data_IF_963257892647
#
_entry.id   IF_963257892647
#
_cell.length_a   1.000
_cell.length_b   1.000
_cell.length_c   1.000
_cell.angle_alpha   90.00
_cell.angle_beta   90.00
_cell.angle_gamma   90.00
#
_symmetry.space_group_name_H-M   'P 1'
#
loop_
_entity.id
_entity.type
_entity.pdbx_description
1 polymer ?
#
# COMPACT_ATOMS: atom_id res chain seq x y z
N UNK A 1 -36.24 -43.37 -51.49
CA UNK A 1 -34.60 -42.86 -50.85
C UNK A 1 -35.14 -41.76 -50.66
N UNK A 2 -34.77 -41.39 -49.55
CA UNK A 2 -34.47 -40.13 -48.90
C UNK A 2 -34.08 -39.98 -48.02
N UNK A 3 -32.63 -39.01 -48.28
CA UNK A 3 -31.43 -38.81 -47.31
C UNK A 3 -32.02 -38.09 -46.51
N UNK A 4 -31.60 -38.67 -44.98
CA UNK A 4 -31.19 -37.40 -43.78
C UNK A 4 -30.53 -37.06 -43.71
N UNK A 5 -30.17 -35.79 -43.48
CA UNK A 5 -28.93 -34.69 -43.26
C UNK A 5 -29.03 -34.40 -41.42
N UNK A 6 -27.64 -34.72 -40.99
CA UNK A 6 -28.06 -34.54 -39.98
C UNK A 6 -26.85 -32.78 -39.34
N UNK A 7 -27.82 -32.13 -39.30
CA UNK A 7 -26.96 -30.91 -38.96
C UNK A 7 -25.99 -31.22 -37.34
N UNK A 8 -24.92 -30.74 -37.91
CA UNK A 8 -23.92 -30.78 -36.79
C UNK A 8 -23.66 -29.15 -36.09
N UNK A 9 -23.81 -29.09 -34.95
CA UNK A 9 -24.09 -27.85 -34.24
C UNK A 9 -22.77 -27.88 -33.36
N UNK A 10 -22.05 -27.16 -34.05
CA UNK A 10 -20.50 -27.37 -33.11
C UNK A 10 -20.43 -26.06 -32.49
N UNK A 11 -21.09 -26.41 -30.51
CA UNK A 11 -20.98 -25.18 -29.94
C UNK A 11 -19.60 -24.65 -29.56
N UNK A 12 -19.47 -23.90 -30.39
CA UNK A 12 -18.25 -22.21 -29.88
C UNK A 12 -18.09 -22.16 -28.39
N UNK A 13 -17.85 -22.89 -27.40
CA UNK A 13 -17.25 -22.63 -25.97
C UNK A 13 -16.44 -20.98 -25.90
N UNK A 14 -16.96 -20.18 -26.02
CA UNK A 14 -16.23 -18.97 -25.78
C UNK A 14 -15.88 -18.81 -23.98
N UNK A 15 -14.85 -19.61 -23.98
CA UNK A 15 -14.28 -19.00 -22.42
C UNK A 15 -13.50 -18.05 -22.49
N UNK A 16 -14.56 -16.83 -21.79
CA UNK A 16 -13.32 -15.52 -21.04
C UNK A 16 -12.54 -15.99 -20.25
N UNK A 17 -11.16 -15.67 -21.04
CA UNK A 17 -9.72 -15.68 -20.75
C UNK A 17 -10.07 -14.78 -19.68
N UNK A 18 -9.72 -15.44 -17.90
CA UNK A 18 -9.70 -14.57 -16.97
C UNK A 18 -8.52 -14.04 -17.74
N UNK A 19 -8.15 -12.59 -17.98
CA UNK A 19 -6.89 -11.93 -18.17
C UNK A 19 -6.82 -11.75 -16.38
N UNK A 20 -6.01 -12.31 -16.01
CA UNK A 20 -4.71 -12.26 -14.74
C UNK A 20 -4.16 -11.13 -15.16
N UNK A 21 -4.51 -9.77 -15.05
CA UNK A 21 -3.84 -8.42 -15.14
C UNK A 21 -2.57 -8.76 -14.60
N UNK A 22 -1.66 -8.61 -14.99
CA UNK A 22 0.43 -8.96 -13.91
C UNK A 22 0.15 -8.05 -13.30
N UNK A 23 0.11 -8.66 -12.04
CA UNK A 23 0.17 -7.95 -10.44
C UNK A 23 1.31 -6.79 -10.75
N UNK A 24 0.62 -5.47 -10.43
CA UNK A 24 1.89 -4.42 -10.40
C UNK A 24 2.97 -4.61 -9.31
N UNK A 25 3.54 -5.00 -9.40
CA UNK A 25 5.33 -5.10 -8.26
C UNK A 25 5.83 -3.57 -8.25
N UNK A 26 6.23 -2.97 -9.81
CA UNK A 26 7.13 -1.80 -9.81
C UNK A 26 6.14 -0.65 -9.82
N UNK A 27 7.38 0.11 -9.37
CA UNK A 27 6.88 1.57 -9.42
C UNK A 27 7.82 2.46 -8.80
N UNK A 28 7.96 3.60 -9.60
CA UNK A 28 9.19 4.60 -9.42
C UNK A 28 10.34 4.26 -9.38
N UNK A 29 10.67 3.12 -10.16
CA UNK A 29 12.24 2.32 -10.17
C UNK A 29 12.39 1.40 -8.93
N UNK A 30 11.52 1.01 -8.09
CA UNK A 30 11.17 0.19 -7.09
C UNK A 30 10.41 -0.82 -7.38
N UNK A 31 10.59 -2.45 -6.71
CA UNK A 31 10.02 -3.41 -6.98
C UNK A 31 9.37 -3.61 -5.57
N UNK A 32 8.35 -3.87 -5.40
CA UNK A 32 7.50 -4.79 -4.12
C UNK A 32 8.25 -6.01 -3.84
N UNK A 33 8.64 -6.64 -2.39
CA UNK A 33 9.49 -7.72 -2.24
C UNK A 33 11.51 -8.40 -2.47
N UNK A 34 11.63 -6.67 -3.00
CA UNK A 34 13.18 -6.54 -3.24
C UNK A 34 13.92 -6.43 -1.93
N UNK A 35 15.42 -6.29 -2.16
CA UNK A 35 15.45 -5.97 -1.26
C UNK A 35 16.50 -4.35 -1.24
N UNK A 36 16.24 -3.61 -0.41
CA UNK A 36 16.54 -2.42 0.28
C UNK A 36 17.97 -2.21 -0.35
N UNK A 37 18.89 -2.75 -0.09
CA UNK A 37 20.29 -2.69 -0.12
C UNK A 37 20.61 -2.19 -1.97
N UNK A 38 19.25 -3.19 -2.53
CA UNK A 38 19.43 -2.94 -4.49
C UNK A 38 19.61 -1.57 -4.48
N UNK A 39 18.61 -0.41 -3.83
CA UNK A 39 18.45 0.94 -3.55
C UNK A 39 19.60 1.37 -3.08
N UNK A 40 20.42 1.56 -2.67
CA UNK A 40 21.35 2.45 -1.95
C UNK A 40 21.56 3.53 -2.30
N UNK A 41 21.88 4.13 -3.76
CA UNK A 41 21.85 4.90 -4.53
C UNK A 41 20.52 5.82 -4.85
N UNK A 42 19.32 5.16 -4.28
CA UNK A 42 18.37 5.96 -4.77
C UNK A 42 17.81 6.38 -3.50
N UNK A 43 17.87 5.42 -2.33
CA UNK A 43 17.28 5.85 -1.43
C UNK A 43 18.25 6.52 -0.25
N UNK A 44 17.91 7.50 0.54
CA UNK A 44 18.62 7.70 1.48
C UNK A 44 18.57 6.76 3.03
N UNK A 45 19.28 6.45 3.44
CA UNK A 45 19.39 5.28 4.60
C UNK A 45 19.49 5.98 5.72
N UNK A 46 19.80 7.54 5.65
CA UNK A 46 20.35 7.91 6.63
C UNK A 46 19.53 8.61 7.42
N UNK A 47 17.72 8.59 6.65
CA UNK A 47 16.51 9.28 6.68
C UNK A 47 15.84 7.97 7.26
N UNK A 48 16.42 6.83 7.77
CA UNK A 48 15.67 5.72 8.05
C UNK A 48 14.56 6.06 9.31
N UNK A 49 13.95 5.88 9.36
CA UNK A 49 12.52 5.82 10.33
C UNK A 49 11.74 4.87 10.55
N UNK A 50 11.61 4.73 12.42
CA UNK A 50 10.36 2.91 12.49
C UNK A 50 9.37 3.81 12.41
N UNK A 51 7.93 3.22 11.55
CA UNK A 51 6.87 3.99 11.60
C UNK A 51 6.09 3.78 12.90
N UNK A 52 5.62 4.69 13.26
CA UNK A 52 4.70 4.33 14.95
C UNK A 52 3.65 4.24 14.49
N UNK A 53 3.60 3.07 15.62
CA UNK A 53 2.27 1.80 15.57
C UNK A 53 2.23 1.08 14.38
N UNK A 54 3.45 0.94 13.84
CA UNK A 54 3.91 -0.10 12.84
C UNK A 54 5.37 -0.40 13.17
N UNK A 55 5.98 -0.59 14.13
CA UNK A 55 7.13 -0.59 14.22
C UNK A 55 8.18 -1.92 13.56
N UNK A 56 7.04 -2.84 13.34
CA UNK A 56 7.70 -3.86 12.17
C UNK A 56 7.81 -3.12 10.81
N UNK A 57 7.89 -2.08 10.42
CA UNK A 57 7.84 -0.93 9.68
C UNK A 57 9.23 -0.07 9.65
N UNK A 58 9.71 -0.08 8.66
CA UNK A 58 11.16 0.80 8.65
C UNK A 58 10.86 1.89 7.06
N UNK A 59 10.62 3.11 7.51
CA UNK A 59 10.89 3.84 6.15
C UNK A 59 11.82 4.91 6.22
N UNK A 60 12.38 4.86 4.61
CA UNK A 60 13.45 5.76 4.47
C UNK A 60 12.90 6.78 3.01
N UNK A 61 13.26 7.92 3.32
CA UNK A 61 13.27 9.32 1.59
C UNK A 61 14.13 8.69 0.59
N UNK A 62 13.35 8.71 -0.38
CA UNK A 62 14.17 8.80 -1.86
C UNK A 62 14.80 9.76 -2.47
N UNK A 63 15.70 9.35 -2.82
CA UNK A 63 16.90 10.52 -2.97
C UNK A 63 16.06 11.29 -4.55
N UNK A 64 16.62 12.70 -4.62
CA UNK A 64 15.87 13.31 -6.11
C UNK A 64 15.68 12.35 -7.20
N UNK A 65 14.44 12.03 -7.74
CA UNK A 65 14.52 11.37 -8.61
C UNK A 65 13.28 12.08 -9.72
N UNK A 66 13.55 12.13 -10.94
CA UNK A 66 12.84 12.75 -12.09
C UNK A 66 11.24 12.70 -12.24
N UNK A 67 10.29 13.14 -11.99
CA UNK A 67 8.60 13.05 -11.82
C UNK A 67 8.43 12.77 -10.79
N UNK A 68 9.34 13.21 -9.29
CA UNK A 68 8.72 12.77 -7.81
C UNK A 68 9.34 14.34 -6.91
N UNK A 69 8.33 14.16 -6.33
CA UNK A 69 9.02 15.92 -5.52
C UNK A 69 9.50 15.31 -4.12
N UNK A 70 8.54 14.04 -3.85
CA UNK A 70 9.17 13.33 -2.25
C UNK A 70 8.80 11.93 -2.17
N UNK A 71 9.38 11.11 -1.79
CA UNK A 71 9.04 9.52 -1.64
C UNK A 71 9.30 8.86 -0.10
N UNK A 72 8.72 7.88 0.18
CA UNK A 72 8.92 7.37 1.72
C UNK A 72 9.39 5.58 0.54
N UNK A 73 10.35 4.37 1.30
CA UNK A 73 10.11 3.20 0.91
C UNK A 73 10.01 2.50 2.34
N UNK A 74 9.02 1.89 1.95
CA UNK A 74 8.70 0.86 3.41
C UNK A 74 9.76 -0.22 3.66
N UNK A 75 10.05 -1.18 4.18
CA UNK A 75 10.56 -2.06 4.56
C UNK A 75 10.44 -2.78 5.71
N UNK A 76 10.43 -4.14 5.67
CA UNK A 76 10.31 -5.15 6.59
C UNK A 76 11.59 -4.91 7.79
N UNK A 77 11.06 -5.48 9.19
CA UNK A 77 12.15 -5.34 9.91
C UNK A 77 12.03 -6.74 10.86
N UNK A 78 10.77 -7.41 10.66
CA UNK A 78 10.36 -8.80 11.59
C UNK A 78 10.68 -10.16 11.02
N UNK A 79 9.36 -10.31 9.82
CA UNK A 79 9.37 -11.52 9.08
C UNK A 79 10.70 -11.66 8.34
N UNK A 80 10.66 -10.35 6.79
CA UNK A 80 11.60 -10.35 6.30
C UNK A 80 12.05 -9.08 6.11
N UNK A 81 13.24 -9.39 7.17
CA UNK A 81 13.61 -8.07 7.24
C UNK A 81 14.40 -7.09 6.07
N UNK A 82 14.45 -5.72 5.60
CA UNK A 82 14.48 -5.37 4.86
C UNK A 82 14.57 -5.75 3.09
N UNK A 83 13.12 -6.34 3.18
CA UNK A 83 12.77 -6.26 2.14
C UNK A 83 11.58 -5.11 2.15
N UNK A 84 11.07 -4.62 0.90
CA UNK A 84 10.33 -3.47 0.27
C UNK A 84 9.11 -4.29 0.07
N UNK A 85 8.11 -3.39 1.09
CA UNK A 85 6.67 -3.70 1.53
C UNK A 85 5.70 -2.81 1.21
N UNK A 86 6.38 -1.60 1.00
CA UNK A 86 5.33 -0.60 0.70
C UNK A 86 6.21 0.62 0.14
N UNK A 87 5.42 1.32 -1.00
CA UNK A 87 6.52 2.40 -1.88
C UNK A 87 5.13 3.76 -2.12
N UNK A 88 5.78 4.42 -1.26
CA UNK A 88 4.68 6.10 -1.47
C UNK A 88 5.58 6.95 -1.76
N UNK A 89 4.79 7.40 -2.98
CA UNK A 89 5.75 8.47 -3.95
C UNK A 89 4.60 9.68 -3.97
N UNK A 90 5.40 10.83 -4.03
CA UNK A 90 4.73 12.24 -4.16
C UNK A 90 4.88 12.77 -5.75
N UNK A 91 4.13 13.03 -6.60
CA UNK A 91 4.65 13.48 -8.14
C UNK A 91 5.08 14.72 -7.98
N UNK A 92 5.68 15.61 -9.06
CA UNK A 92 5.88 17.00 -8.78
C UNK A 92 5.23 17.65 -9.40
N UNK A 93 4.76 17.62 -10.44
CA UNK A 93 3.05 17.75 -10.80
C UNK A 93 1.89 17.56 -9.64
N UNK A 94 1.15 18.44 -9.30
CA UNK A 94 0.66 18.43 -8.15
C UNK A 94 -1.19 18.94 -8.87
N UNK A 95 -1.26 19.31 -10.06
CA UNK A 95 -2.39 19.33 -10.83
C UNK A 95 -3.25 18.12 -10.67
N UNK A 96 -4.65 18.49 -10.52
CA UNK A 96 -5.82 17.51 -10.84
C UNK A 96 -6.01 17.49 -12.50
N UNK A 97 -5.13 17.65 -13.45
CA UNK A 97 -5.29 17.33 -14.86
C UNK A 97 -4.64 16.70 -14.64
N UNK A 98 -3.41 16.29 -14.30
CA UNK A 98 -2.30 15.30 -13.83
C UNK A 98 -2.58 14.21 -13.58
N UNK A 99 -3.14 14.07 -12.09
CA UNK A 99 -3.93 13.32 -11.43
C UNK A 99 -5.21 12.64 -12.73
N UNK A 100 -5.80 12.94 -12.83
CA UNK A 100 -6.82 12.67 -14.19
C UNK A 100 -6.54 11.83 -15.33
N UNK A 101 -5.63 12.54 -16.12
CA UNK A 101 -4.60 11.82 -16.95
C UNK A 101 -4.14 10.06 -16.00
N UNK A 102 -3.51 10.33 -14.79
CA UNK A 102 -2.83 9.31 -14.47
C UNK A 102 -3.96 8.28 -14.43
N UNK A 103 -5.22 8.65 -13.68
CA UNK A 103 -6.40 8.20 -13.47
C UNK A 103 -6.60 7.24 -14.71
N UNK A 104 -6.69 7.85 -15.77
CA UNK A 104 -7.39 7.26 -16.82
C UNK A 104 -6.29 6.03 -17.71
N UNK A 105 -4.93 6.21 -17.05
CA UNK A 105 -3.95 5.24 -17.76
C UNK A 105 -4.47 4.36 -16.79
N UNK A 106 -4.31 4.23 -15.48
CA UNK A 106 -4.62 2.78 -14.42
C UNK A 106 -5.61 2.53 -15.08
N UNK A 107 -7.16 3.58 -15.26
CA UNK A 107 -8.29 2.27 -15.57
C UNK A 107 -7.82 1.46 -16.95
N UNK A 108 -7.43 1.96 -17.83
CA UNK A 108 -6.97 1.62 -18.84
C UNK A 108 -5.97 0.47 -18.77
N UNK A 109 -5.11 0.46 -18.00
CA UNK A 109 -4.07 -0.77 -17.65
C UNK A 109 -4.46 -2.09 -16.07
N UNK A 110 -5.72 -1.51 -15.56
CA UNK A 110 -5.91 -2.42 -14.43
C UNK A 110 -7.39 -2.40 -14.28
N UNK A 111 -8.29 -1.46 -15.33
CA UNK A 111 -9.52 -1.65 -15.11
C UNK A 111 -10.16 -0.62 -14.11
N UNK A 112 -11.90 -0.59 -13.81
CA UNK A 112 -11.85 0.20 -12.69
C UNK A 112 -11.39 0.09 -11.54
N UNK A 113 -11.38 1.53 -10.75
CA UNK A 113 -10.72 0.61 -9.08
C UNK A 113 -11.73 -0.20 -8.57
N UNK A 114 -11.44 -0.96 -7.22
CA UNK A 114 -12.36 -1.56 -6.14
C UNK A 114 -13.02 -0.61 -5.55
N UNK A 115 -12.00 0.46 -5.04
CA UNK A 115 -12.99 1.14 -3.43
C UNK A 115 -12.85 2.71 -3.50
N UNK A 116 -13.57 3.33 -3.70
CA UNK A 116 -13.23 4.63 -3.33
C UNK A 116 -12.96 5.12 -1.63
N UNK A 117 -11.75 6.04 -1.39
CA UNK A 117 -10.96 6.31 -0.09
C UNK A 117 -10.98 7.71 -0.18
N UNK A 118 -11.13 8.24 -1.00
CA UNK A 118 -11.16 9.76 -0.29
C UNK A 118 -12.53 10.16 0.37
N UNK A 119 -12.94 11.71 1.07
CA UNK A 119 -13.37 12.28 1.69
C UNK A 119 -14.96 12.67 0.88
N UNK A 120 -15.84 13.07 1.60
CA UNK A 120 -17.21 13.23 0.77
C UNK A 120 -17.02 14.77 0.19
N UNK A 121 -16.36 15.35 1.00
CA UNK A 121 -16.11 16.77 0.48
C UNK A 121 -15.11 17.09 -0.66
N UNK A 122 -14.49 15.90 -1.07
CA UNK A 122 -13.44 15.98 -2.14
C UNK A 122 -12.19 16.55 -2.22
N UNK A 123 -11.96 17.09 -0.95
CA UNK A 123 -10.45 17.56 -0.55
C UNK A 123 -9.59 16.65 -1.09
N UNK A 124 -9.79 15.37 -0.52
CA UNK A 124 -8.72 14.13 -0.99
C UNK A 124 -9.32 13.27 -1.54
N UNK A 125 -9.35 13.09 -2.98
CA UNK A 125 -9.80 12.36 -4.24
C UNK A 125 -8.84 11.01 -3.87
N UNK A 126 -8.99 9.36 -3.68
CA UNK A 126 -8.27 8.65 -3.30
C UNK A 126 -9.11 7.16 -4.27
N UNK A 127 -8.49 6.80 -4.88
CA UNK A 127 -8.98 5.22 -5.85
C UNK A 127 -8.08 4.25 -5.41
N UNK A 128 -8.73 2.95 -5.39
CA UNK A 128 -7.99 1.80 -4.65
C UNK A 128 -8.18 0.73 -5.14
N UNK A 129 -6.80 0.11 -5.99
CA UNK A 129 -7.15 -1.22 -6.79
C UNK A 129 -6.46 -2.52 -5.88
N UNK A 130 -7.00 -3.52 -5.45
CA UNK A 130 -6.08 -4.69 -4.62
C UNK A 130 -5.89 -6.00 -5.89
N UNK A 131 -4.83 -6.31 -5.37
CA UNK A 131 -4.36 -7.84 -6.44
C UNK A 131 -4.23 -8.40 -5.66
N UNK A 132 -4.59 -10.03 -6.55
CA UNK A 132 -4.03 -11.23 -5.63
C UNK A 132 -3.61 -11.96 -6.45
N UNK A 133 -2.53 -12.67 -6.18
CA UNK A 133 -2.24 -13.60 -7.17
C UNK A 133 -2.10 -15.28 -6.95
N UNK A 134 -2.21 -16.32 -7.89
CA UNK A 134 -2.30 -17.51 -7.32
C UNK A 134 -1.52 -18.38 -6.27
N UNK A 135 -0.42 -17.17 -5.39
CA UNK A 135 0.05 -17.57 -4.73
C UNK A 135 -0.13 -17.16 -3.16
N UNK A 136 -1.21 -16.12 -3.28
CA UNK A 136 -2.10 -15.50 -2.26
C UNK A 136 -1.33 -13.92 -2.18
N UNK A 137 -0.52 -13.66 -2.51
CA UNK A 137 0.55 -12.60 -2.73
C UNK A 137 -1.17 -11.33 -2.88
N UNK A 138 -0.95 -10.44 -2.03
CA UNK A 138 -1.81 -9.61 -1.76
C UNK A 138 -1.08 -8.12 -2.08
N UNK A 139 -1.51 -7.14 -2.85
CA UNK A 139 -0.94 -5.88 -2.81
C UNK A 139 -2.43 -4.95 -3.18
N UNK A 140 -1.76 -3.52 -2.26
CA UNK A 140 -3.15 -2.36 -2.90
C UNK A 140 -2.62 -1.67 -3.35
N UNK A 141 -2.86 -0.99 -4.38
CA UNK A 141 -2.69 0.32 -5.04
C UNK A 141 -3.87 1.31 -5.09
N UNK A 142 -2.69 2.53 -4.48
CA UNK A 142 -4.32 3.88 -3.61
C UNK A 142 -3.62 4.80 -5.17
N UNK A 143 -4.09 5.38 -5.89
CA UNK A 143 -3.94 6.98 -6.96
C UNK A 143 -4.87 8.03 -5.77
N UNK A 144 -3.79 9.09 -5.41
CA UNK A 144 -4.49 9.87 -4.40
C UNK A 144 -4.46 11.75 -5.18
N UNK A 145 -5.32 12.07 -5.05
CA UNK A 145 -5.07 13.67 -5.42
C UNK A 145 -5.65 14.58 -3.96
N UNK A 146 -4.87 15.82 -3.55
CA UNK A 146 -5.49 16.35 -2.63
C UNK A 146 -5.31 17.90 -2.89
N UNK A 147 -6.89 18.18 -2.31
CA UNK A 147 -6.67 19.64 -2.90
C UNK A 147 -6.67 20.93 -2.01
N UNK A 148 -6.59 20.49 -0.70
CA UNK A 148 -6.37 21.81 0.63
C UNK A 148 -6.07 21.47 1.94
N UNK A 149 -5.57 20.88 1.93
CA UNK A 149 -5.03 20.19 3.06
C UNK A 149 -3.46 20.48 3.84
N UNK A 150 -3.19 21.38 4.81
CA UNK A 150 -1.82 21.55 5.36
C UNK A 150 -1.24 20.99 6.05
N UNK A 151 -2.28 19.72 6.88
CA UNK A 151 -2.02 18.69 7.55
C UNK A 151 -1.54 17.35 6.76
N UNK A 152 -2.23 17.14 5.43
CA UNK A 152 -2.22 15.91 4.71
C UNK A 152 -1.44 17.25 3.18
N UNK A 153 -0.20 17.34 3.69
CA UNK A 153 0.71 17.35 2.04
C UNK A 153 0.06 17.38 0.59
N UNK A 154 -0.39 18.46 0.18
CA UNK A 154 -1.35 18.99 -1.04
C UNK A 154 -0.92 18.17 -2.41
N UNK A 155 -1.45 17.84 -2.95
CA UNK A 155 -1.29 17.16 -4.62
C UNK A 155 -1.08 15.66 -5.09
N UNK A 156 -0.36 15.16 -5.42
CA UNK A 156 -0.82 14.12 -6.12
C UNK A 156 0.11 12.92 -5.33
N UNK A 157 -0.36 11.85 -5.37
CA UNK A 157 0.53 10.93 -5.08
C UNK A 157 -0.08 9.16 -5.24
N UNK A 158 1.05 8.48 -5.18
CA UNK A 158 0.53 6.94 -5.43
C UNK A 158 1.42 6.54 -3.98
N UNK A 159 0.62 5.43 -3.87
CA UNK A 159 0.88 4.35 -2.44
C UNK A 159 0.71 3.34 -3.15
N UNK A 160 1.71 2.24 -3.46
CA UNK A 160 1.44 0.43 -3.35
C UNK A 160 2.19 -0.42 -2.29
N UNK A 161 1.35 -0.74 -1.72
CA UNK A 161 1.63 -2.07 -0.43
C UNK A 161 1.29 -3.19 -0.83
N UNK A 162 2.83 -4.40 -0.45
CA UNK A 162 2.70 -5.81 -0.36
C UNK A 162 1.81 -6.44 1.27
N UNK A 163 0.51 -6.24 0.58
CA UNK A 163 -0.53 -6.19 2.08
C UNK A 163 -0.71 -7.80 2.71
N UNK A 164 -0.11 -8.53 2.22
CA UNK A 164 0.26 -9.67 2.45
C UNK A 164 1.45 -9.80 3.05
N UNK A 165 2.42 -9.51 2.69
CA UNK A 165 3.86 -9.20 3.63
C UNK A 165 3.53 -8.51 4.89
N UNK A 166 2.70 -7.38 4.93
CA UNK A 166 2.66 -5.97 5.99
C UNK A 166 2.12 -7.02 6.77
N UNK A 167 0.94 -8.21 6.68
CA UNK A 167 0.64 -8.67 7.69
C UNK A 167 0.99 -9.67 8.57
N UNK A 168 2.04 -10.33 7.76
CA UNK A 168 3.52 -11.40 8.01
C UNK A 168 4.10 -10.38 9.05
N UNK A 169 4.71 -9.16 8.91
CA UNK A 169 5.82 -8.43 9.77
C UNK A 169 4.72 -8.35 11.10
N UNK A 170 3.76 -7.55 10.84
CA UNK A 170 2.65 -7.30 12.02
C UNK A 170 2.65 -8.89 13.31
N UNK A 171 2.34 -10.40 12.28
CA UNK A 171 2.10 -10.96 13.04
C UNK A 171 3.74 -11.14 13.84
N UNK A 172 4.87 -11.36 13.10
CA UNK A 172 5.82 -11.71 13.80
C UNK A 172 5.94 -10.87 15.08
N UNK A 173 6.00 -9.16 14.74
CA UNK A 173 6.14 -8.22 15.67
C UNK A 173 5.26 -8.54 16.93
N UNK A 174 3.84 -8.59 16.66
CA UNK A 174 3.23 -8.91 17.68
C UNK A 174 3.48 -10.55 18.51
N UNK A 175 4.05 -11.76 17.90
CA UNK A 175 4.22 -12.75 18.73
C UNK A 175 5.60 -12.52 19.46
N UNK A 176 6.77 -11.76 18.86
CA UNK A 176 7.79 -11.01 20.19
C UNK A 176 7.52 -10.32 20.78
N UNK A 177 6.01 -9.28 20.99
CA UNK A 177 5.49 -8.64 21.82
C UNK A 177 5.00 -9.51 22.95
N UNK A 178 4.62 -10.10 22.82
CA UNK A 178 3.78 -10.82 23.73
C UNK A 178 4.75 -11.84 24.37
N UNK A 179 5.77 -12.56 24.34
CA UNK A 179 6.74 -13.32 24.79
C UNK A 179 7.91 -12.19 25.64
N UNK A 180 7.76 -11.24 24.83
CA UNK A 180 8.80 -10.09 25.70
C UNK A 180 7.53 -9.42 26.93
N UNK A 181 6.57 -9.25 27.15
CA UNK A 181 5.70 -8.99 27.68
C UNK A 181 5.23 -9.85 28.72
N UNK A 182 5.12 -11.01 28.34
CA UNK A 182 4.99 -12.28 29.84
C UNK A 182 6.57 -12.27 30.66
N UNK A 183 7.82 -11.84 29.66
CA UNK A 183 8.91 -12.31 30.37
C UNK A 183 9.32 -11.29 31.15
N UNK A 184 8.67 -9.93 31.09
CA UNK A 184 8.41 -8.84 31.69
C UNK A 184 6.94 -8.21 32.54
N UNK A 185 6.70 -9.55 32.80
CA UNK A 185 4.97 -9.05 33.36
C UNK A 185 5.49 -8.10 35.03
N UNK A 186 4.73 -6.87 34.88
CA UNK A 186 4.94 -6.10 36.09
C UNK A 186 4.90 -6.90 37.45
N UNK A 187 4.52 -6.95 38.48
CA UNK A 187 3.83 -7.13 39.93
C UNK A 187 2.67 -6.58 39.65
N UNK A 188 1.67 -6.93 40.28
CA UNK A 188 0.38 -6.43 40.37
C UNK A 188 0.40 -4.68 40.57
N UNK A 189 0.43 -4.08 39.50
CA UNK A 189 0.23 -2.60 39.49
C UNK A 189 -1.04 -1.96 39.92
N UNK A 190 -0.71 -0.76 40.87
CA UNK A 190 -1.83 -0.14 41.31
C UNK A 190 -3.05 0.24 40.90
N UNK A 191 -4.37 -0.23 41.34
CA UNK A 191 -5.29 -0.11 40.33
C UNK A 191 -5.95 1.32 39.78
N UNK A 192 -6.21 1.90 38.97
CA UNK A 192 -6.14 2.85 38.04
C UNK A 192 -6.43 3.87 38.95
N UNK A 193 -6.21 4.81 39.89
CA UNK A 193 -6.63 6.06 40.80
C UNK A 193 -7.95 6.70 40.05
N UNK A 194 -8.39 6.81 41.12
CA UNK A 194 -9.66 7.88 40.71
C UNK A 194 -9.14 8.79 39.42
N UNK A 195 -10.01 8.95 38.46
CA UNK A 195 -9.78 10.31 37.43
C UNK A 195 -9.95 11.17 37.35
N UNK A 196 -8.92 12.47 37.43
CA UNK A 196 -8.34 13.41 38.02
C UNK A 196 -9.14 14.24 36.56
N UNK A 197 -10.23 15.09 36.09
CA UNK A 197 -10.25 15.62 35.29
C UNK A 197 -9.91 16.70 35.11
N UNK A 198 -9.47 17.31 35.94
CA UNK A 198 -8.46 18.92 35.61
C UNK A 198 -6.86 18.58 35.08
N UNK A 199 -7.11 16.78 34.72
CA UNK A 199 -5.62 16.52 33.81
C UNK A 199 -6.27 16.61 32.04
N UNK A 200 -7.16 16.30 31.82
CA UNK A 200 -7.75 16.16 30.87
C UNK A 200 -8.57 17.73 29.96
N UNK A 201 -9.09 18.57 30.98
CA UNK A 201 -9.22 20.22 30.37
C UNK A 201 -8.17 21.22 30.68
N UNK A 202 -8.06 21.44 29.37
CA UNK A 202 -7.23 22.75 29.24
C UNK A 202 -7.44 23.69 30.19
N UNK A 203 -6.32 24.43 31.26
CA UNK A 203 -6.91 25.14 31.93
C UNK A 203 -6.50 26.97 32.02
#
# INVERSE_FOLDING_TARGET
MKRIIPIFVMAVMLSPGLSLGEMPLNLGGYKLGEDIAKYEDQVNMDSCLQVRYMEYVQEAEIRQTAGFKSGLIGFGTCDQPNKLIRIKLKYTDASKRFYNQLLKKYKVKFGDPDEWRGDPFHIVIAWKWSFEDVDGRRISLILQHNTKDSEEKLGNSVKMTLTSQMEKEQACFEKKRTVSREASAPGPGKAPGKQDWKLFIPF
#
